data_IF_164645562706
#
_entry.id   IF_164645562706
#
_cell.length_a   1.000
_cell.length_b   1.000
_cell.length_c   1.000
_cell.angle_alpha   90.00
_cell.angle_beta   90.00
_cell.angle_gamma   90.00
#
_symmetry.space_group_name_H-M   'P 1'
#
loop_
_entity.id
_entity.type
_entity.pdbx_description
1 polymer ?
#
# COMPACT_ATOMS: atom_id res chain seq x y z
N UNK A 1 -7.69 11.43 -1.74
CA UNK A 1 -6.09 10.97 -2.08
C UNK A 1 -6.50 9.92 -1.19
N UNK A 2 -5.88 8.39 -1.03
CA UNK A 2 -6.02 7.58 0.26
C UNK A 2 -4.13 8.33 0.30
N UNK A 3 -4.33 8.23 1.87
CA UNK A 3 -3.19 8.63 2.71
C UNK A 3 -2.73 6.94 3.28
N UNK A 4 -1.66 6.65 3.57
CA UNK A 4 -1.14 5.59 3.82
C UNK A 4 -0.02 6.43 4.60
N UNK A 5 0.00 5.78 6.70
CA UNK A 5 1.35 6.33 7.19
C UNK A 5 1.30 8.08 7.28
N UNK A 6 0.96 8.48 6.59
CA UNK A 6 0.96 10.42 7.02
C UNK A 6 1.35 10.48 5.36
N UNK A 7 1.83 9.27 4.27
CA UNK A 7 2.22 9.80 2.79
C UNK A 7 1.29 9.85 2.01
N UNK A 8 1.05 10.60 1.05
CA UNK A 8 0.23 10.92 0.16
C UNK A 8 0.37 9.37 -1.41
N UNK A 9 -0.38 8.83 -1.45
CA UNK A 9 -0.14 7.88 -2.30
C UNK A 9 -0.90 8.22 -3.78
N UNK A 10 -0.19 7.82 -5.22
CA UNK A 10 -0.90 8.16 -6.89
C UNK A 10 -2.07 7.52 -6.51
N UNK A 11 -3.38 8.10 -6.69
CA UNK A 11 -4.57 7.14 -6.52
C UNK A 11 -4.99 7.10 -8.11
N UNK A 12 -4.44 7.00 -8.84
CA UNK A 12 -4.34 6.79 -10.47
C UNK A 12 -3.55 5.47 -10.92
N UNK A 13 -2.59 5.28 -9.91
CA UNK A 13 -1.74 3.90 -10.36
C UNK A 13 -2.43 2.55 -9.90
N UNK A 14 -2.01 1.79 -10.44
CA UNK A 14 -2.12 0.13 -9.60
C UNK A 14 -1.28 0.39 -8.12
N UNK A 15 -2.58 -0.26 -7.10
CA UNK A 15 -1.89 -0.50 -5.68
C UNK A 15 -0.44 -0.83 -4.81
N UNK A 16 -0.11 -1.86 -6.45
CA UNK A 16 1.35 -1.88 -5.88
C UNK A 16 2.49 -0.98 -6.31
N UNK A 17 2.12 -0.34 -7.15
CA UNK A 17 2.72 0.46 -7.81
C UNK A 17 2.54 2.08 -6.74
N UNK A 18 1.83 2.57 -6.29
CA UNK A 18 1.40 3.61 -5.23
C UNK A 18 2.05 3.12 -3.79
N UNK A 19 2.15 2.10 -3.51
CA UNK A 19 2.60 1.46 -2.29
C UNK A 19 4.20 2.04 -2.58
N UNK A 20 5.07 1.50 -3.94
CA UNK A 20 6.30 1.92 -3.63
C UNK A 20 6.76 3.43 -3.49
N UNK A 21 5.93 4.60 -3.60
CA UNK A 21 6.20 5.57 -2.93
C UNK A 21 6.12 5.40 -1.58
N UNK A 22 6.09 5.31 -0.59
CA UNK A 22 6.58 4.81 0.56
C UNK A 22 7.91 4.06 0.62
N UNK A 23 8.35 5.24 1.55
CA UNK A 23 9.98 4.86 1.77
C UNK A 23 10.61 3.59 2.35
N UNK A 24 11.30 2.84 1.25
CA UNK A 24 11.94 1.55 2.09
C UNK A 24 10.88 0.29 1.23
N UNK A 25 9.86 0.86 0.62
CA UNK A 25 8.78 -0.08 0.13
C UNK A 25 9.12 -0.11 -1.80
N UNK A 26 10.04 -1.64 -1.79
CA UNK A 26 10.22 -1.85 -3.19
C UNK A 26 9.02 -2.03 -4.05
N UNK A 27 9.34 -2.84 -5.60
CA UNK A 27 8.14 -3.45 -6.01
C UNK A 27 8.24 -4.58 -5.31
N UNK A 28 8.68 -5.53 -5.05
CA UNK A 28 8.65 -7.22 -4.29
C UNK A 28 7.52 -6.64 -3.16
N UNK A 29 8.23 -5.83 -2.36
CA UNK A 29 7.40 -5.95 -1.00
C UNK A 29 5.40 -5.64 -1.24
N UNK A 30 5.83 -4.47 -1.80
CA UNK A 30 4.44 -4.08 -2.10
C UNK A 30 3.66 -5.33 -2.81
N UNK A 31 4.13 -5.77 -3.91
CA UNK A 31 3.82 -7.12 -4.50
C UNK A 31 3.31 -8.41 -3.24
N UNK A 32 4.53 -8.64 -2.32
CA UNK A 32 4.06 -9.63 -1.32
C UNK A 32 2.86 -9.08 -0.22
N UNK A 33 2.93 -7.72 -0.13
CA UNK A 33 2.01 -6.89 0.74
C UNK A 33 0.43 -7.24 0.14
N UNK A 34 0.10 -7.34 -0.63
CA UNK A 34 -1.25 -7.45 -1.59
C UNK A 34 -1.21 -8.70 -1.97
N UNK A 35 -0.33 -9.58 -1.75
CA UNK A 35 -0.68 -11.01 -1.95
C UNK A 35 -1.27 -11.58 -0.38
N UNK A 36 -0.61 -11.48 0.43
CA UNK A 36 -0.48 -11.86 2.01
C UNK A 36 -2.10 -11.43 2.78
N UNK A 37 -2.40 -9.91 1.95
CA UNK A 37 -3.38 -9.18 1.58
C UNK A 37 -4.60 -9.80 0.96
N UNK A 38 -4.54 -10.75 0.36
CA UNK A 38 -5.43 -11.09 -0.99
C UNK A 38 -6.38 -9.42 -1.62
N UNK A 39 -5.45 -8.39 -2.10
CA UNK A 39 -5.60 -7.55 -2.56
C UNK A 39 -4.97 -7.16 -3.74
N UNK A 40 -5.70 -6.97 -4.96
CA UNK A 40 -5.41 -7.22 -6.33
C UNK A 40 -4.29 -6.25 -6.64
N UNK A 41 -3.22 -6.67 -6.63
CA UNK A 41 -2.24 -4.89 -7.00
C UNK A 41 -2.32 -4.31 -8.07
N UNK A 42 -3.02 -4.94 -9.23
CA UNK A 42 -3.55 -4.36 -10.25
C UNK A 42 -4.69 -3.25 -10.13
N UNK A 43 -5.65 -3.45 -9.11
CA UNK A 43 -6.19 -2.57 -8.99
C UNK A 43 -6.21 -0.88 -8.64
N UNK A 44 -6.91 -0.09 -8.62
CA UNK A 44 -6.29 1.31 -8.59
C UNK A 44 -6.12 1.77 -6.93
N UNK A 45 -5.46 2.50 -6.70
CA UNK A 45 -5.30 2.82 -5.38
C UNK A 45 -6.36 3.42 -4.89
N UNK A 46 -7.20 4.26 -6.10
CA UNK A 46 -8.25 5.38 -5.30
C UNK A 46 -9.69 4.31 -5.37
N UNK A 47 -9.37 3.09 -5.77
CA UNK A 47 -10.66 1.68 -5.67
C UNK A 47 -10.50 1.16 -4.62
N UNK A 48 -9.46 1.52 -3.48
CA UNK A 48 -9.43 0.53 -2.16
C UNK A 48 -10.11 0.77 -1.32
N UNK A 49 -10.97 -0.39 -0.71
CA UNK A 49 -11.79 0.10 0.43
C UNK A 49 -11.14 0.52 1.74
N UNK A 50 -11.63 1.65 2.70
CA UNK A 50 -11.58 1.51 4.04
C UNK A 50 -10.75 0.50 4.83
N UNK A 51 -11.44 -0.54 4.30
CA UNK A 51 -10.78 -1.62 5.46
C UNK A 51 -9.68 -2.29 4.80
N UNK A 52 -9.31 -2.52 3.47
CA UNK A 52 -8.05 -2.91 2.98
C UNK A 52 -6.73 -1.58 2.99
N UNK A 53 -7.35 -0.14 2.88
CA UNK A 53 -6.02 0.85 3.72
C UNK A 53 -5.77 1.00 5.10
N UNK A 54 -6.87 -0.22 5.42
CA UNK A 54 -6.28 -0.23 7.18
C UNK A 54 -5.32 -1.61 7.46
N UNK A 55 -5.97 -2.56 6.71
CA UNK A 55 -5.02 -3.50 6.85
C UNK A 55 -3.50 -3.30 6.39
N UNK A 56 -3.01 -2.64 4.95
CA UNK A 56 -2.26 -2.22 4.52
C UNK A 56 -1.59 -1.59 5.38
N UNK A 57 -2.08 -0.24 5.85
CA UNK A 57 -1.23 0.73 7.40
C UNK A 57 -0.72 -0.58 8.27
N UNK A 58 -1.86 -1.56 8.68
CA UNK A 58 -1.43 -2.27 9.76
C UNK A 58 -0.31 -2.69 9.35
N UNK A 59 -0.46 -4.04 7.95
CA UNK A 59 0.70 -4.75 7.79
C UNK A 59 2.11 -4.18 7.62
N UNK A 60 2.17 -2.53 7.15
CA UNK A 60 3.07 -1.75 7.12
C UNK A 60 4.08 -1.55 8.27
N UNK A 61 3.11 -1.21 9.75
CA UNK A 61 3.32 -0.66 10.69
C UNK A 61 4.33 -1.94 11.59
N UNK A 62 3.91 -3.18 11.17
CA UNK A 62 4.23 -4.11 11.87
C UNK A 62 5.39 -5.47 10.75
N UNK A 63 5.39 -5.01 10.32
CA UNK A 63 5.99 -6.40 9.55
C UNK A 63 7.17 -5.12 8.37
N UNK A 64 7.70 -3.88 8.36
CA UNK A 64 7.64 -3.47 7.66
C UNK A 64 8.60 -1.94 8.68
N UNK A 65 9.93 -1.75 8.63
CA UNK A 65 9.83 -0.34 8.88
C UNK A 65 9.78 0.66 7.84
N UNK A 66 8.73 1.47 7.77
CA UNK A 66 8.42 2.22 6.38
C UNK A 66 8.40 3.92 7.46
N UNK A 67 9.48 4.41 7.33
CA UNK A 67 9.90 5.71 7.96
C UNK A 67 8.82 6.78 6.85
N UNK A 68 7.60 7.12 7.55
CA UNK A 68 7.01 8.31 7.16
C UNK A 68 7.44 9.48 6.57
#
# INVERSE_FOLDING_TARGET
MPRILGVDIPNEKPVYVSLTYLYGIGKVTALDICHKLNINPQLKAKDLTDDELSRIVNMLDTEYSVEG
#
